data_IF_313750673261
#
_entry.id   IF_313750673261
#
_cell.length_a   1.000
_cell.length_b   1.000
_cell.length_c   1.000
_cell.angle_alpha   90.00
_cell.angle_beta   90.00
_cell.angle_gamma   90.00
#
_symmetry.space_group_name_H-M   'P 1'
#
loop_
_entity.id
_entity.type
_entity.pdbx_description
1 polymer ?
#
# COMPACT_ATOMS: atom_id res chain seq x y z
N UNK A 1 39.94 -82.15 11.98
CA UNK A 1 40.78 -83.18 12.03
C UNK A 1 42.15 -82.16 13.05
N UNK A 2 41.95 -82.27 14.57
CA UNK A 2 41.20 -83.66 15.40
C UNK A 2 41.40 -83.13 16.83
N UNK A 3 39.64 -83.17 17.75
CA UNK A 3 39.73 -83.12 18.75
C UNK A 3 40.69 -84.47 19.21
N UNK A 4 41.49 -84.19 20.25
CA UNK A 4 41.60 -85.40 21.12
C UNK A 4 41.21 -85.49 22.48
N UNK A 5 41.07 -86.38 23.16
CA UNK A 5 40.33 -86.26 24.48
C UNK A 5 41.06 -86.45 25.54
N UNK A 6 40.69 -85.82 26.50
CA UNK A 6 41.39 -86.01 27.77
C UNK A 6 40.11 -86.59 28.92
N UNK A 7 40.28 -87.63 28.99
CA UNK A 7 40.29 -88.72 30.48
C UNK A 7 38.63 -88.42 30.85
N UNK A 8 37.66 -89.73 30.70
CA UNK A 8 37.11 -89.47 32.19
C UNK A 8 37.44 -89.83 33.31
N UNK A 9 37.39 -89.12 34.84
CA UNK A 9 37.86 -89.66 36.06
C UNK A 9 36.25 -90.40 36.21
N UNK A 10 36.11 -91.41 36.37
CA UNK A 10 35.36 -92.34 37.84
C UNK A 10 34.61 -91.01 38.61
N UNK A 11 33.15 -91.44 39.06
CA UNK A 11 32.55 -90.65 39.19
C UNK A 11 32.96 -91.35 40.77
N UNK A 12 33.10 -90.12 42.11
CA UNK A 12 33.21 -91.41 43.60
C UNK A 12 31.69 -91.09 43.91
N UNK A 13 31.83 -92.48 44.40
CA UNK A 13 30.22 -92.88 44.54
C UNK A 13 29.95 -92.49 46.41
N UNK A 14 29.81 -91.17 46.51
CA UNK A 14 29.49 -90.26 47.68
C UNK A 14 27.72 -90.33 48.18
N UNK A 15 27.68 -90.75 49.23
CA UNK A 15 25.72 -90.30 49.68
C UNK A 15 25.50 -88.54 49.62
N UNK A 16 26.59 -88.08 49.56
CA UNK A 16 26.00 -86.59 49.56
C UNK A 16 25.79 -86.00 48.10
N UNK A 17 26.22 -86.52 46.80
CA UNK A 17 26.17 -85.90 45.88
C UNK A 17 24.77 -86.23 45.38
N UNK A 18 23.83 -87.00 46.10
CA UNK A 18 22.18 -87.72 45.46
C UNK A 18 21.16 -86.26 46.07
N UNK A 19 21.80 -86.21 47.36
CA UNK A 19 20.75 -84.75 47.98
C UNK A 19 20.37 -83.80 47.14
N UNK A 20 21.43 -83.22 46.65
CA UNK A 20 21.88 -82.12 45.90
C UNK A 20 20.93 -82.33 44.65
N UNK A 21 21.11 -83.25 44.03
CA UNK A 21 20.39 -83.62 43.15
C UNK A 21 18.62 -83.53 43.25
N UNK A 22 18.44 -84.20 44.22
CA UNK A 22 16.87 -84.32 44.61
C UNK A 22 16.21 -82.84 45.09
N UNK A 23 17.25 -81.60 45.68
CA UNK A 23 16.32 -80.51 46.00
C UNK A 23 16.88 -79.58 44.58
N UNK A 24 17.73 -79.84 43.64
CA UNK A 24 17.55 -79.16 42.55
C UNK A 24 16.16 -79.93 41.48
N UNK A 25 15.92 -81.04 41.80
CA UNK A 25 14.64 -81.54 40.80
C UNK A 25 13.27 -80.30 41.74
N UNK A 26 13.19 -80.66 42.81
CA UNK A 26 12.25 -80.19 43.63
C UNK A 26 11.82 -78.33 43.27
N UNK A 27 12.90 -77.44 42.84
CA UNK A 27 12.92 -76.62 42.85
C UNK A 27 12.62 -76.21 41.32
N UNK A 28 13.44 -77.19 40.49
CA UNK A 28 12.12 -76.99 38.81
C UNK A 28 10.92 -77.13 39.05
N UNK A 29 10.63 -78.17 39.42
CA UNK A 29 9.33 -78.15 39.67
C UNK A 29 8.23 -77.32 40.30
N UNK A 30 8.54 -76.77 41.39
CA UNK A 30 8.09 -75.37 42.45
C UNK A 30 8.38 -74.16 40.90
N UNK A 31 8.93 -74.24 40.29
CA UNK A 31 8.94 -72.80 39.08
C UNK A 31 8.33 -73.02 37.68
N UNK A 32 8.30 -74.40 37.28
CA UNK A 32 7.40 -74.73 36.01
C UNK A 32 5.98 -74.61 36.66
N UNK A 33 5.66 -75.00 38.29
CA UNK A 33 4.00 -74.36 38.23
C UNK A 33 3.79 -72.94 38.40
N UNK A 34 4.61 -71.73 38.09
CA UNK A 34 4.34 -70.32 38.11
C UNK A 34 4.37 -69.85 36.43
N UNK A 35 4.48 -70.84 35.77
CA UNK A 35 3.99 -69.99 34.21
C UNK A 35 2.43 -70.03 33.67
N UNK A 36 1.85 -69.87 34.60
CA UNK A 36 0.36 -69.86 34.39
C UNK A 36 0.11 -68.66 34.03
N UNK A 37 0.25 -68.24 32.68
CA UNK A 37 -0.77 -66.51 31.89
C UNK A 37 -1.47 -66.14 32.98
N UNK A 38 -1.02 -64.84 33.72
CA UNK A 38 -1.58 -64.72 34.63
C UNK A 38 -2.57 -63.11 33.90
N UNK A 39 -3.73 -63.76 33.37
CA UNK A 39 -4.65 -63.12 32.25
C UNK A 39 -5.46 -62.12 33.63
N UNK A 40 -5.04 -59.92 33.68
CA UNK A 40 -5.64 -59.86 34.51
C UNK A 40 -6.46 -59.07 33.40
N UNK A 41 -7.84 -59.46 34.01
CA UNK A 41 -8.82 -58.25 33.28
C UNK A 41 -9.17 -57.10 33.42
N UNK A 42 -8.71 -56.31 32.77
CA UNK A 42 -8.43 -54.81 32.90
C UNK A 42 -9.84 -54.49 32.01
N UNK A 43 -10.84 -53.36 33.29
CA UNK A 43 -12.24 -52.90 32.39
C UNK A 43 -12.22 -51.63 31.70
N UNK A 44 -11.53 -51.54 30.41
CA UNK A 44 -10.72 -50.68 29.72
C UNK A 44 -12.15 -49.78 29.35
N UNK A 45 -12.12 -48.05 29.55
CA UNK A 45 -13.58 -47.87 29.65
C UNK A 45 -13.10 -46.64 28.51
N UNK A 46 -13.82 -47.23 27.52
CA UNK A 46 -13.98 -47.14 25.39
C UNK A 46 -13.85 -45.58 25.59
N UNK A 47 -13.98 -44.67 26.39
CA UNK A 47 -13.95 -42.85 26.49
C UNK A 47 -12.83 -42.20 27.05
N UNK A 48 -12.26 -43.70 27.71
CA UNK A 48 -10.74 -42.90 27.87
C UNK A 48 -9.78 -42.91 27.40
N UNK A 49 -9.57 -44.12 25.84
CA UNK A 49 -8.74 -43.91 25.08
C UNK A 49 -8.77 -42.63 24.21
N UNK A 50 -9.95 -42.14 24.24
CA UNK A 50 -10.35 -40.60 23.18
C UNK A 50 -9.71 -39.30 23.80
N UNK A 51 -9.78 -39.55 25.23
CA UNK A 51 -8.71 -38.79 26.00
C UNK A 51 -7.59 -37.99 25.63
N UNK A 52 -6.63 -38.94 24.79
CA UNK A 52 -5.31 -38.34 24.65
C UNK A 52 -5.55 -37.93 23.40
N UNK A 53 -6.32 -38.26 22.08
CA UNK A 53 -6.46 -37.78 21.00
C UNK A 53 -7.37 -36.07 21.30
N UNK A 54 -8.42 -36.26 21.76
CA UNK A 54 -9.28 -35.07 22.27
C UNK A 54 -7.98 -33.97 22.76
N UNK A 55 -7.07 -34.36 23.53
CA UNK A 55 -6.48 -33.34 24.03
C UNK A 55 -5.39 -32.69 23.11
N UNK A 56 -5.02 -33.48 22.05
CA UNK A 56 -4.22 -32.61 20.45
C UNK A 56 -4.78 -32.00 20.22
N UNK A 57 -6.20 -32.57 19.89
CA UNK A 57 -7.39 -31.61 19.25
C UNK A 57 -7.42 -30.52 20.08
N UNK A 58 -7.66 -30.13 21.01
CA UNK A 58 -7.59 -28.89 21.95
C UNK A 58 -6.64 -28.56 22.03
N UNK A 59 -5.49 -29.05 21.93
CA UNK A 59 -4.04 -28.23 22.11
C UNK A 59 -3.91 -26.78 20.83
N UNK A 60 -4.33 -28.02 19.45
CA UNK A 60 -3.81 -27.15 18.43
C UNK A 60 -4.87 -26.39 18.13
N UNK A 61 -6.43 -26.31 18.39
CA UNK A 61 -7.81 -25.66 17.72
C UNK A 61 -7.07 -24.30 19.27
N UNK A 62 -7.02 -24.52 20.17
CA UNK A 62 -6.25 -23.08 21.00
C UNK A 62 -5.17 -22.27 20.23
N UNK A 63 -4.38 -23.09 19.95
CA UNK A 63 -3.05 -22.34 19.34
C UNK A 63 -3.49 -21.52 18.10
N UNK A 64 -4.23 -22.66 17.23
CA UNK A 64 -5.44 -22.01 16.09
C UNK A 64 -6.09 -20.91 16.58
N UNK A 65 -6.66 -20.76 17.23
CA UNK A 65 -7.59 -19.44 17.59
C UNK A 65 -6.77 -18.25 18.56
N UNK A 66 -5.60 -18.77 19.25
CA UNK A 66 -4.70 -18.12 19.57
C UNK A 66 -3.98 -17.09 18.76
N UNK A 67 -3.49 -17.96 17.76
CA UNK A 67 -2.99 -17.39 16.09
C UNK A 67 -3.78 -16.18 15.68
N UNK A 68 -5.25 -17.00 15.32
CA UNK A 68 -6.17 -15.81 14.95
C UNK A 68 -6.49 -14.96 15.93
N UNK A 69 -6.46 -14.75 17.11
CA UNK A 69 -6.61 -13.68 18.04
C UNK A 69 -5.65 -13.04 17.94
N UNK A 70 -4.30 -13.27 17.37
CA UNK A 70 -2.89 -12.90 17.59
C UNK A 70 -2.81 -12.35 16.25
N UNK A 71 -3.34 -12.35 15.11
CA UNK A 71 -3.58 -11.47 13.96
C UNK A 71 -4.57 -10.85 14.21
N UNK A 72 -5.57 -10.90 14.83
CA UNK A 72 -6.72 -9.80 14.92
C UNK A 72 -6.68 -9.08 16.05
N UNK A 73 -5.95 -9.25 16.91
CA UNK A 73 -5.70 -8.84 18.02
C UNK A 73 -4.50 -7.85 17.29
N UNK A 74 -4.63 -6.63 16.70
CA UNK A 74 -4.09 -5.59 16.25
C UNK A 74 -2.92 -5.10 17.12
N UNK A 75 -1.50 -5.64 16.93
CA UNK A 75 -0.45 -5.65 17.94
C UNK A 75 0.00 -3.84 17.30
N UNK A 76 -0.91 -2.97 17.51
CA UNK A 76 -1.02 -1.23 17.28
C UNK A 76 0.64 -0.56 17.42
N UNK A 77 1.59 -1.38 17.90
CA UNK A 77 2.48 -0.74 17.54
C UNK A 77 3.29 -0.52 16.26
N UNK A 78 2.42 -1.56 14.98
CA UNK A 78 2.77 -1.35 13.80
C UNK A 78 2.30 -0.02 13.35
N UNK A 79 0.74 -0.24 13.70
CA UNK A 79 0.25 1.03 12.93
C UNK A 79 0.68 2.89 13.32
N UNK A 80 1.46 2.88 14.52
CA UNK A 80 2.19 3.92 15.18
C UNK A 80 3.27 3.53 14.86
N UNK A 81 4.16 2.93 14.27
CA UNK A 81 5.13 3.19 13.87
C UNK A 81 5.84 4.39 12.95
N UNK A 82 6.56 5.11 13.17
CA UNK A 82 6.68 6.22 12.70
C UNK A 82 6.91 6.01 11.33
N UNK A 83 7.04 4.86 10.58
CA UNK A 83 7.59 4.63 9.01
C UNK A 83 5.73 4.57 8.48
N UNK A 84 5.05 3.73 9.36
CA UNK A 84 3.41 3.91 8.88
C UNK A 84 2.59 4.91 8.63
N UNK A 85 2.94 6.05 9.91
CA UNK A 85 2.29 7.27 9.78
C UNK A 85 3.15 8.23 8.70
N UNK A 86 4.43 8.10 8.60
CA UNK A 86 4.52 8.68 7.73
C UNK A 86 4.17 8.74 5.99
N UNK A 87 3.50 7.13 6.11
CA UNK A 87 3.52 7.06 4.98
C UNK A 87 1.71 7.08 4.40
N UNK A 88 0.75 7.36 5.68
CA UNK A 88 -0.37 7.76 5.64
C UNK A 88 -0.47 9.15 5.22
N UNK A 89 0.21 9.73 6.17
CA UNK A 89 0.44 11.85 5.96
C UNK A 89 1.11 11.72 4.33
N UNK A 90 1.70 10.69 3.89
CA UNK A 90 2.13 11.11 2.57
C UNK A 90 1.52 11.02 1.34
N UNK A 91 0.54 9.58 2.04
CA UNK A 91 -0.48 9.64 1.15
C UNK A 91 -1.81 10.96 1.34
N UNK A 92 -2.41 11.66 2.22
CA UNK A 92 -2.57 12.55 2.41
C UNK A 92 -2.45 14.08 1.55
N UNK A 93 -0.86 13.88 1.87
CA UNK A 93 -0.21 14.99 0.69
C UNK A 93 -0.25 14.61 -0.81
N UNK A 94 -0.25 13.67 -0.75
CA UNK A 94 -0.65 13.17 -2.48
C UNK A 94 -1.83 13.49 -3.00
N UNK A 95 -2.94 13.23 -2.27
CA UNK A 95 -4.32 13.44 -2.75
C UNK A 95 -4.50 14.57 -2.31
N UNK A 96 -3.65 15.67 -2.05
CA UNK A 96 -3.84 17.20 -2.15
C UNK A 96 -3.38 17.67 -3.05
N UNK A 97 -2.11 16.91 -3.59
CA UNK A 97 -1.42 17.33 -4.48
C UNK A 97 -2.09 16.72 -6.31
N UNK A 98 -2.82 15.58 -6.04
CA UNK A 98 -3.96 15.30 -7.13
C UNK A 98 -4.97 16.62 -7.23
N UNK A 99 -5.53 16.66 -6.32
CA UNK A 99 -6.81 18.05 -6.22
C UNK A 99 -6.21 19.10 -6.35
N UNK A 100 -5.01 19.28 -6.24
CA UNK A 100 -4.26 20.89 -7.29
C UNK A 100 -4.26 20.70 -8.58
N UNK A 101 -3.39 19.55 -8.54
CA UNK A 101 -3.24 19.14 -10.55
C UNK A 101 -4.51 18.93 -11.16
N UNK A 102 -5.89 18.68 -10.81
CA UNK A 102 -7.23 18.56 -11.11
C UNK A 102 -7.59 20.10 -11.07
N UNK A 103 -7.38 21.03 -10.07
CA UNK A 103 -7.91 22.55 -10.13
C UNK A 103 -7.24 23.48 -11.05
N UNK A 104 -5.70 23.34 -11.30
CA UNK A 104 -4.65 23.72 -12.56
C UNK A 104 -5.52 23.02 -13.88
N UNK A 105 -5.65 21.83 -14.07
CA UNK A 105 -5.72 21.17 -15.49
C UNK A 105 -7.39 22.36 -15.70
N UNK A 106 -8.20 22.34 -14.75
CA UNK A 106 -9.15 23.03 -15.15
C UNK A 106 -9.16 24.49 -15.38
N UNK A 107 -8.78 25.19 -14.95
CA UNK A 107 -7.92 26.39 -15.39
C UNK A 107 -7.46 26.70 -16.67
N UNK A 108 -6.45 26.02 -16.62
CA UNK A 108 -5.88 25.64 -18.42
C UNK A 108 -7.00 25.38 -19.48
N UNK A 109 -7.80 24.51 -19.17
CA UNK A 109 -9.35 23.91 -19.92
C UNK A 109 -10.04 25.25 -20.06
N UNK A 110 -10.50 26.16 -19.30
CA UNK A 110 -10.82 27.66 -18.93
C UNK A 110 -10.11 28.61 -19.69
N UNK A 111 -8.97 28.70 -19.49
CA UNK A 111 -7.90 29.18 -20.71
C UNK A 111 -8.38 28.98 -22.09
N UNK A 112 -8.79 27.70 -22.26
CA UNK A 112 -8.61 27.26 -24.25
C UNK A 112 -10.03 27.95 -24.26
N UNK A 113 -10.80 28.27 -23.69
CA UNK A 113 -12.24 28.04 -24.38
C UNK A 113 -12.33 30.09 -24.22
N UNK A 114 -11.36 30.91 -23.71
CA UNK A 114 -11.37 32.07 -23.64
C UNK A 114 -10.38 32.36 -24.81
N UNK A 115 -9.37 31.56 -25.76
CA UNK A 115 -8.32 31.58 -26.42
C UNK A 115 -9.71 31.20 -27.74
N UNK A 116 -10.37 30.29 -27.72
CA UNK A 116 -11.08 30.15 -28.74
C UNK A 116 -12.27 31.36 -28.60
N UNK A 117 -12.38 32.00 -27.86
CA UNK A 117 -13.61 32.81 -27.84
C UNK A 117 -12.57 33.88 -29.00
N UNK A 118 -11.60 34.36 -28.53
CA UNK A 118 -10.83 34.92 -29.70
C UNK A 118 -11.00 34.82 -30.99
N UNK A 119 -10.36 33.36 -31.26
CA UNK A 119 -10.87 33.02 -32.84
C UNK A 119 -11.89 32.78 -33.53
N UNK A 120 -13.23 32.52 -32.87
CA UNK A 120 -14.19 32.88 -33.12
C UNK A 120 -14.55 34.42 -33.57
N UNK A 121 -14.01 35.13 -32.55
CA UNK A 121 -14.32 36.84 -32.61
C UNK A 121 -13.47 36.81 -34.33
N UNK A 122 -12.23 36.22 -34.63
CA UNK A 122 -12.09 36.59 -36.07
C UNK A 122 -12.29 36.09 -36.98
N UNK A 123 -13.66 34.92 -36.82
CA UNK A 123 -13.70 34.20 -38.05
C UNK A 123 -15.65 35.52 -37.80
N UNK A 124 -16.01 35.76 -36.78
CA UNK A 124 -17.24 36.53 -36.55
C UNK A 124 -17.69 37.63 -36.48
N UNK A 125 -16.57 38.07 -36.12
CA UNK A 125 -16.85 40.28 -35.51
C UNK A 125 -17.51 40.32 -34.76
N UNK A 126 -17.62 38.88 -34.08
CA UNK A 126 -18.70 40.15 -32.62
C UNK A 126 -18.29 39.83 -31.34
N UNK A 127 -18.41 41.07 -31.11
CA UNK A 127 -17.26 41.92 -30.12
C UNK A 127 -17.80 41.68 -28.71
N UNK A 128 -19.40 41.30 -28.84
CA UNK A 128 -20.41 41.31 -27.50
C UNK A 128 -19.71 40.34 -26.89
N UNK A 129 -20.26 38.74 -28.08
CA UNK A 129 -20.31 37.64 -27.52
C UNK A 129 -18.47 37.43 -27.08
N UNK A 130 -17.51 38.21 -27.32
CA UNK A 130 -16.37 37.70 -26.68
C UNK A 130 -16.14 38.29 -25.43
N UNK A 131 -16.81 39.54 -25.22
CA UNK A 131 -16.47 39.88 -24.13
C UNK A 131 -17.74 39.29 -22.76
N UNK A 132 -18.74 38.38 -23.80
CA UNK A 132 -19.67 38.21 -22.57
C UNK A 132 -18.64 37.27 -22.24
N UNK A 133 -17.81 35.89 -23.02
CA UNK A 133 -17.39 34.93 -22.44
C UNK A 133 -15.97 35.55 -21.75
N UNK A 134 -15.35 36.61 -21.72
CA UNK A 134 -14.31 36.59 -21.17
C UNK A 134 -14.66 36.63 -19.57
N UNK A 135 -15.60 37.43 -19.15
CA UNK A 135 -16.65 37.88 -17.95
C UNK A 135 -17.08 36.51 -17.57
N UNK A 136 -17.66 35.46 -18.26
CA UNK A 136 -17.76 34.13 -17.85
C UNK A 136 -16.66 33.58 -17.57
N UNK A 137 -15.48 33.32 -18.17
CA UNK A 137 -14.25 32.85 -17.96
C UNK A 137 -13.23 33.43 -16.28
N UNK A 138 -13.71 34.87 -16.59
CA UNK A 138 -12.86 35.57 -15.30
C UNK A 138 -13.95 35.09 -14.25
N UNK A 139 -14.97 34.88 -14.19
CA UNK A 139 -15.73 34.28 -13.05
C UNK A 139 -15.66 32.85 -12.68
N UNK A 140 -15.45 32.43 -13.23
CA UNK A 140 -14.98 30.87 -13.03
C UNK A 140 -13.40 30.54 -13.10
N UNK A 141 -12.46 31.26 -13.13
CA UNK A 141 -11.31 31.31 -12.84
C UNK A 141 -11.30 32.20 -11.29
N UNK A 142 -12.09 33.02 -11.03
CA UNK A 142 -12.07 33.56 -9.77
C UNK A 142 -12.58 32.54 -8.64
N UNK A 143 -13.51 31.54 -9.28
CA UNK A 143 -13.91 30.53 -8.31
C UNK A 143 -12.72 29.24 -7.64
N UNK A 144 -12.28 28.49 -9.36
CA UNK A 144 -11.07 27.84 -9.27
C UNK A 144 -9.75 28.03 -8.24
N UNK A 145 -9.63 29.45 -8.47
CA UNK A 145 -8.95 30.20 -7.23
C UNK A 145 -9.35 29.87 -5.82
N UNK A 146 -10.03 30.15 -5.93
CA UNK A 146 -10.82 30.53 -4.15
C UNK A 146 -10.71 28.77 -3.82
N UNK A 147 -11.29 28.05 -4.63
CA UNK A 147 -10.95 26.56 -4.50
C UNK A 147 -9.55 25.93 -3.92
N UNK A 148 -8.66 26.63 -4.91
CA UNK A 148 -7.08 26.04 -4.83
C UNK A 148 -6.53 26.64 -3.72
N UNK A 149 -7.10 27.50 -2.84
CA UNK A 149 -6.61 28.07 -1.68
C UNK A 149 -6.63 27.17 -0.48
N UNK A 150 -7.63 26.45 -0.44
CA UNK A 150 -7.90 24.95 0.73
C UNK A 150 -7.08 23.75 0.20
N UNK A 151 -6.22 23.72 -0.61
CA UNK A 151 -5.46 22.49 -0.72
C UNK A 151 -4.12 23.10 -0.47
N UNK A 152 -3.51 24.46 -1.37
CA UNK A 152 -2.08 25.14 -0.48
C UNK A 152 -2.29 25.27 0.69
N UNK A 153 -3.16 25.65 1.52
CA UNK A 153 -2.65 25.55 2.76
C UNK A 153 -2.77 24.82 3.24
N UNK A 154 -2.94 23.27 3.44
CA UNK A 154 -3.03 22.20 3.85
C UNK A 154 -1.64 21.56 3.25
N UNK A 155 -0.93 22.08 1.96
CA UNK A 155 0.31 21.49 2.02
C UNK A 155 1.34 22.49 2.62
N UNK A 156 0.91 23.29 3.01
CA UNK A 156 1.60 24.51 3.75
C UNK A 156 1.93 23.93 4.99
N UNK A 157 0.66 23.64 5.59
CA UNK A 157 0.56 23.30 7.21
C UNK A 157 1.11 21.80 7.11
N UNK A 158 1.58 20.90 6.46
CA UNK A 158 2.14 19.38 6.18
C UNK A 158 4.03 19.64 6.42
N UNK A 159 4.49 19.06 7.07
CA UNK A 159 6.02 19.03 6.61
C UNK A 159 6.36 18.13 6.03
N UNK A 160 5.50 17.12 5.25
CA UNK A 160 5.93 15.90 4.21
C UNK A 160 6.09 17.04 2.95
N UNK A 161 5.66 17.40 3.23
CA UNK A 161 4.91 18.56 1.57
C UNK A 161 6.28 19.53 1.68
N UNK A 162 7.16 19.03 2.46
CA UNK A 162 8.10 20.98 1.98
C UNK A 162 9.28 20.74 0.76
N UNK A 163 9.43 19.52 0.57
CA UNK A 163 10.16 19.37 -0.93
C UNK A 163 8.95 19.55 -1.94
N UNK A 164 7.67 19.25 -2.04
CA UNK A 164 6.93 19.51 -2.97
C UNK A 164 6.67 20.56 -3.11
N UNK A 165 5.89 21.34 -1.86
CA UNK A 165 5.54 22.60 -2.06
C UNK A 165 5.72 24.24 -2.72
N UNK A 166 6.94 23.91 -2.87
CA UNK A 166 7.71 25.07 -3.71
C UNK A 166 7.60 24.74 -5.14
N UNK A 167 7.61 23.41 -5.74
CA UNK A 167 7.09 23.38 -6.84
C UNK A 167 5.44 23.79 -7.30
N UNK A 168 4.86 23.04 -6.28
CA UNK A 168 3.78 23.39 -6.28
C UNK A 168 3.36 25.02 -6.48
N UNK A 169 4.19 25.87 -5.76
CA UNK A 169 3.57 27.50 -5.17
C UNK A 169 4.17 27.92 -7.02
N UNK A 170 5.16 27.62 -7.35
CA UNK A 170 5.78 27.73 -8.72
C UNK A 170 5.06 27.17 -9.69
N UNK A 171 3.94 26.07 -9.89
CA UNK A 171 3.23 26.10 -11.03
C UNK A 171 1.91 26.78 -10.65
N UNK A 172 1.59 27.38 -9.62
CA UNK A 172 0.45 28.44 -9.32
C UNK A 172 1.01 29.85 -9.58
N UNK A 173 2.02 30.16 -9.30
CA UNK A 173 2.48 31.21 -10.12
C UNK A 173 2.67 31.79 -11.48
N UNK A 174 3.03 30.44 -12.47
CA UNK A 174 3.14 29.88 -13.58
C UNK A 174 1.71 30.45 -14.21
N UNK A 175 1.12 30.09 -13.82
CA UNK A 175 -0.66 29.96 -13.53
C UNK A 175 -1.25 30.83 -14.00
N UNK A 176 -1.03 31.87 -12.79
CA UNK A 176 -1.45 33.45 -12.77
C UNK A 176 -0.84 34.44 -13.91
N UNK A 177 0.59 34.30 -14.06
CA UNK A 177 1.31 35.09 -15.37
C UNK A 177 0.32 34.50 -16.54
N UNK A 178 0.26 33.43 -16.83
CA UNK A 178 -0.51 32.66 -18.23
C UNK A 178 -2.00 33.34 -17.96
N UNK A 179 -2.88 33.40 -16.71
CA UNK A 179 -3.25 34.22 -16.63
C UNK A 179 -4.25 35.60 -17.15
N UNK A 180 -2.74 36.56 -16.45
CA UNK A 180 -2.77 37.58 -16.77
C UNK A 180 -2.36 37.87 -18.03
N UNK A 181 -0.91 37.08 -18.90
CA UNK A 181 -0.99 37.41 -20.36
C UNK A 181 -2.07 36.85 -21.37
N UNK A 182 -3.23 35.98 -21.11
CA UNK A 182 -4.58 35.54 -21.42
C UNK A 182 -5.13 36.98 -21.86
N UNK A 183 -5.55 37.99 -20.40
CA UNK A 183 -6.26 38.95 -20.35
C UNK A 183 -6.07 40.08 -20.87
N UNK A 184 -4.50 40.01 -21.01
CA UNK A 184 -3.45 41.41 -21.72
C UNK A 184 -3.95 41.08 -23.47
N UNK A 185 -3.72 39.79 -23.85
CA UNK A 185 -4.07 39.45 -25.52
C UNK A 185 -5.15 39.99 -25.64
N UNK A 186 -6.50 39.09 -24.31
CA UNK A 186 -7.81 39.34 -25.18
C UNK A 186 -8.24 40.77 -25.13
N UNK A 187 -7.33 41.63 -23.95
CA UNK A 187 -8.25 43.00 -24.50
C UNK A 187 -6.91 43.85 -25.52
N UNK A 188 -5.78 43.49 -25.96
CA UNK A 188 -5.49 43.88 -27.21
C UNK A 188 -6.68 43.41 -28.35
N UNK A 189 -6.72 42.25 -29.17
CA UNK A 189 -7.95 42.03 -29.35
C UNK A 189 -8.53 42.63 -29.38
N UNK A 190 -9.38 43.01 -28.69
CA UNK A 190 -10.51 43.43 -28.58
C UNK A 190 -10.56 45.19 -28.93
N UNK A 191 -9.83 45.50 -28.47
CA UNK A 191 -9.68 46.91 -29.07
C UNK A 191 -9.28 47.44 -30.36
N UNK A 192 -8.00 45.98 -30.63
CA UNK A 192 -7.79 45.95 -32.19
C UNK A 192 -9.55 46.00 -32.96
N UNK A 193 -10.56 45.26 -33.27
CA UNK A 193 -11.57 44.83 -33.53
C UNK A 193 -12.55 45.86 -33.72
N UNK A 194 -12.42 47.14 -32.47
CA UNK A 194 -13.26 47.71 -32.07
C UNK A 194 -12.66 49.10 -32.85
N UNK A 195 -11.55 49.39 -33.32
CA UNK A 195 -10.61 50.31 -33.91
C UNK A 195 -10.50 49.60 -35.35
N UNK A 196 -11.01 48.74 -35.93
CA UNK A 196 -11.26 47.81 -37.13
C UNK A 196 -10.19 47.72 -38.03
N UNK A 197 -8.84 47.59 -37.13
CA UNK A 197 -7.65 46.91 -37.87
C UNK A 197 -7.18 46.55 -38.55
N UNK A 198 -6.94 46.08 -39.73
CA UNK A 198 -6.59 44.74 -40.57
C UNK A 198 -5.98 43.28 -39.71
N UNK A 199 -6.20 42.47 -39.78
CA UNK A 199 -6.04 41.14 -38.92
C UNK A 199 -4.55 40.53 -39.01
N UNK A 200 -3.75 41.39 -39.84
CA UNK A 200 -2.19 41.47 -39.83
C UNK A 200 -1.39 42.32 -38.34
N UNK A 201 -2.13 43.15 -38.58
CA UNK A 201 -1.57 44.15 -37.88
C UNK A 201 -2.28 43.85 -36.26
N UNK A 202 -3.21 43.03 -35.96
CA UNK A 202 -3.62 42.40 -35.01
C UNK A 202 -2.94 41.46 -34.25
N UNK A 203 -2.58 40.43 -35.16
CA UNK A 203 -1.34 39.34 -35.26
C UNK A 203 -0.16 39.83 -34.59
N UNK A 204 0.47 40.80 -35.39
CA UNK A 204 1.95 41.31 -34.74
C UNK A 204 1.77 41.78 -33.58
N UNK A 205 0.75 42.98 -33.20
CA UNK A 205 0.46 43.41 -31.59
C UNK A 205 0.07 42.29 -31.01
N UNK A 206 0.06 41.01 -31.33
CA UNK A 206 -0.08 39.97 -30.19
C UNK A 206 0.37 38.73 -30.46
N UNK A 207 1.48 38.76 -30.95
CA UNK A 207 2.84 37.97 -31.34
C UNK A 207 3.30 37.90 -29.95
N UNK A 208 4.00 38.73 -29.28
CA UNK A 208 5.14 38.69 -27.69
C UNK A 208 3.91 38.13 -27.00
N UNK A 209 2.87 37.79 -26.81
CA UNK A 209 1.86 37.86 -25.93
C UNK A 209 1.46 35.87 -26.05
N UNK A 210 1.27 35.91 -27.47
CA UNK A 210 0.99 34.38 -27.78
C UNK A 210 2.20 33.50 -27.92
N UNK A 211 3.34 34.16 -28.02
CA UNK A 211 4.44 33.38 -27.78
C UNK A 211 5.12 33.19 -26.30
N UNK A 212 4.43 34.45 -24.82
CA UNK A 212 4.70 33.96 -23.82
C UNK A 212 3.55 32.82 -23.06
N UNK A 213 2.79 32.94 -23.75
CA UNK A 213 1.28 32.15 -23.54
C UNK A 213 1.99 30.66 -23.39
N UNK A 214 2.55 30.50 -24.97
CA UNK A 214 2.96 29.04 -25.43
C UNK A 214 4.17 28.51 -23.98
N UNK A 215 4.88 29.31 -24.31
CA UNK A 215 6.27 29.08 -23.27
C UNK A 215 5.31 28.69 -21.74
N UNK A 216 4.62 29.83 -21.56
CA UNK A 216 3.80 29.34 -19.64
C UNK A 216 3.16 28.02 -19.62
N UNK A 217 2.56 27.78 -20.86
CA UNK A 217 1.84 26.62 -20.55
C UNK A 217 2.57 24.85 -21.04
N UNK A 218 3.90 25.11 -21.75
CA UNK A 218 4.46 23.97 -22.03
C UNK A 218 5.43 23.87 -19.98
N UNK A 219 5.53 25.36 -19.97
CA UNK A 219 6.27 25.49 -18.30
C UNK A 219 5.43 24.75 -17.20
N UNK A 220 4.29 25.52 -17.28
CA UNK A 220 3.38 24.32 -16.34
C UNK A 220 2.84 22.92 -16.29
N UNK A 221 3.02 22.53 -17.79
CA UNK A 221 3.25 21.09 -17.78
C UNK A 221 4.23 20.31 -17.42
N UNK A 222 5.59 20.51 -18.41
CA UNK A 222 6.68 20.27 -17.43
C UNK A 222 6.48 20.23 -16.04
N UNK A 223 6.14 21.18 -15.22
CA UNK A 223 6.45 20.96 -14.06
C UNK A 223 5.20 20.16 -13.30
N UNK A 224 4.56 20.16 -13.77
CA UNK A 224 3.28 19.38 -13.50
C UNK A 224 4.06 17.67 -13.63
N UNK A 225 4.44 17.30 -14.66
CA UNK A 225 5.07 16.15 -14.62
C UNK A 225 5.99 15.63 -13.52
N UNK A 226 6.75 16.90 -13.79
CA UNK A 226 8.01 16.71 -12.62
C UNK A 226 7.81 16.47 -11.31
N UNK A 227 6.64 17.29 -10.73
CA UNK A 227 5.74 17.04 -9.41
C UNK A 227 4.77 15.88 -9.44
N UNK A 228 4.26 14.76 -10.55
CA UNK A 228 3.71 13.62 -10.59
C UNK A 228 5.20 12.58 -10.26
N UNK A 229 6.01 12.59 -10.84
CA UNK A 229 7.24 12.04 -10.75
C UNK A 229 7.87 12.10 -8.83
N UNK A 230 7.39 12.68 -8.02
CA UNK A 230 8.19 12.32 -6.64
C UNK A 230 6.67 11.86 -5.93
#
# INVERSE_FOLDING_TARGET
MVSKPIHWGHPPNGPHTKANIAKCDEFIEKKTQVLHCKEVYYKFNRLSMLREPLMLIFGFFFLFVASIVYMHADLSISKTSASYLAKIQWEEVQATIHQVHTIISRCLTTHDKLEASLRDLSRTGDIQACKATRKSVDSSLKELTKELKSPVAFLQSSPQAAQILPKVEEVIAKERDLQERLMAKHSTVVDCYEKKLGGREIENRVASHQQKITALRQEIDDLMDLIDEI
#
